data_IF_596982529469
#
_entry.id   IF_596982529469
#
_cell.length_a   1.000
_cell.length_b   1.000
_cell.length_c   1.000
_cell.angle_alpha   90.00
_cell.angle_beta   90.00
_cell.angle_gamma   90.00
#
_symmetry.space_group_name_H-M   'P 1'
#
loop_
_entity.id
_entity.type
_entity.pdbx_description
1 polymer ?
#
# COMPACT_ATOMS: atom_id res chain seq x y z
N UNK A 1 50.46 -16.47 11.62
CA UNK A 1 50.22 -15.86 9.97
C UNK A 1 49.39 -16.07 9.71
N UNK A 2 48.71 -17.42 8.72
CA UNK A 2 47.77 -17.96 8.42
C UNK A 2 46.00 -17.82 8.93
N UNK A 3 46.41 -18.34 10.26
CA UNK A 3 45.16 -18.35 11.03
C UNK A 3 44.51 -16.67 11.12
N UNK A 4 45.44 -15.55 11.59
CA UNK A 4 44.74 -14.21 11.60
C UNK A 4 44.10 -13.64 9.98
N UNK A 5 44.24 -14.42 9.00
CA UNK A 5 44.01 -13.88 7.97
C UNK A 5 42.37 -14.43 7.18
N UNK A 6 42.66 -15.99 8.05
CA UNK A 6 41.16 -16.35 7.64
C UNK A 6 40.80 -16.05 8.63
N UNK A 7 40.64 -15.22 9.86
CA UNK A 7 38.96 -14.88 10.73
C UNK A 7 38.93 -13.32 9.86
N UNK A 8 39.84 -12.83 9.58
CA UNK A 8 39.74 -11.72 9.04
C UNK A 8 38.51 -11.31 7.05
N UNK A 9 39.20 -12.92 6.86
CA UNK A 9 38.03 -13.33 5.21
C UNK A 9 36.67 -13.28 5.91
N UNK A 10 36.56 -14.33 6.85
CA UNK A 10 35.29 -14.58 7.79
C UNK A 10 34.18 -13.67 8.21
N UNK A 11 35.09 -12.40 8.98
CA UNK A 11 34.42 -11.23 9.41
C UNK A 11 33.49 -10.74 8.09
N UNK A 12 34.53 -10.29 6.94
CA UNK A 12 34.13 -9.40 6.03
C UNK A 12 33.20 -10.39 4.79
N UNK A 13 32.99 -11.64 4.93
CA UNK A 13 32.06 -12.43 3.99
C UNK A 13 30.82 -12.07 5.12
N UNK A 14 30.61 -12.41 6.40
CA UNK A 14 29.42 -12.03 7.25
C UNK A 14 28.97 -10.52 7.45
N UNK A 15 29.64 -9.47 6.97
CA UNK A 15 29.37 -8.31 7.12
C UNK A 15 28.58 -7.76 5.64
N UNK A 16 29.37 -8.47 4.66
CA UNK A 16 28.06 -8.70 3.44
C UNK A 16 26.81 -9.24 3.27
N UNK A 17 26.70 -10.74 4.52
CA UNK A 17 25.54 -11.29 4.03
C UNK A 17 24.49 -10.71 4.97
N UNK A 18 24.97 -9.45 5.81
CA UNK A 18 23.43 -8.69 6.33
C UNK A 18 22.99 -7.40 5.55
N UNK A 19 23.26 -6.79 4.63
CA UNK A 19 23.28 -5.96 3.28
C UNK A 19 22.22 -6.89 2.76
N UNK A 20 20.85 -6.71 3.46
CA UNK A 20 19.72 -7.12 2.40
C UNK A 20 19.34 -6.00 1.76
N UNK A 21 18.89 -5.64 1.05
CA UNK A 21 18.40 -4.08 0.42
C UNK A 21 17.08 -4.58 1.14
N UNK A 22 16.99 -3.46 1.63
CA UNK A 22 15.79 -2.84 2.12
C UNK A 22 14.68 -3.44 1.15
N UNK A 23 13.95 -3.56 0.76
CA UNK A 23 12.59 -3.55 0.00
C UNK A 23 11.89 -2.76 0.60
N UNK A 24 11.46 -1.51 -0.80
CA UNK A 24 10.26 -0.72 0.03
C UNK A 24 8.80 -2.01 -0.26
N UNK A 25 8.05 -2.37 0.63
CA UNK A 25 6.75 -3.08 0.99
C UNK A 25 5.80 -2.37 -0.26
N UNK A 26 5.08 -3.33 -1.07
CA UNK A 26 3.92 -2.87 -2.07
C UNK A 26 2.93 -2.64 -1.26
N UNK A 27 2.39 -1.65 -1.46
CA UNK A 27 0.88 -0.88 -0.96
C UNK A 27 -0.32 -1.36 -1.46
N UNK A 28 -1.70 -1.96 -1.52
CA UNK A 28 -2.56 -2.73 -1.61
C UNK A 28 -3.77 -1.63 -1.17
N UNK A 29 -4.27 -1.97 -2.46
CA UNK A 29 -5.79 -0.75 -2.06
C UNK A 29 -6.86 -1.53 -2.69
N UNK A 30 -8.37 -1.60 -2.58
CA UNK A 30 -9.13 -1.39 -3.16
C UNK A 30 -10.63 -0.97 -2.94
N UNK A 31 -11.61 -1.12 -3.84
CA UNK A 31 -12.58 -0.15 -3.46
C UNK A 31 -13.51 0.43 -4.73
N UNK A 32 -13.81 1.70 -4.38
CA UNK A 32 -14.59 2.45 -5.61
C UNK A 32 -13.81 2.14 -6.97
N UNK A 33 -14.95 1.98 -7.86
CA UNK A 33 -14.46 1.82 -9.28
C UNK A 33 -14.25 3.74 -10.02
N UNK A 34 -14.87 4.63 -9.05
CA UNK A 34 -14.75 6.26 -9.64
C UNK A 34 -13.38 6.40 -9.66
N UNK A 35 -12.66 5.62 -8.65
CA UNK A 35 -11.88 6.77 -8.27
C UNK A 35 -10.29 5.75 -8.79
N UNK A 36 -10.45 5.13 -10.08
CA UNK A 36 -9.71 4.33 -10.51
C UNK A 36 -8.75 5.03 -11.33
N UNK A 37 -9.15 5.88 -12.94
CA UNK A 37 -8.46 6.60 -13.26
C UNK A 37 -7.65 7.12 -12.92
N UNK A 38 -7.61 8.14 -11.51
CA UNK A 38 -6.86 9.24 -10.86
C UNK A 38 -6.03 8.13 -10.05
N UNK A 39 -6.30 6.90 -9.11
CA UNK A 39 -5.62 6.46 -8.59
C UNK A 39 -4.38 5.68 -9.58
N UNK A 40 -4.28 5.19 -10.99
CA UNK A 40 -3.77 4.69 -11.58
C UNK A 40 -2.78 5.87 -11.62
N UNK A 41 -3.23 6.96 -12.11
CA UNK A 41 -2.31 8.15 -12.35
C UNK A 41 -1.23 8.26 -11.18
N UNK A 42 -1.99 8.36 -9.70
CA UNK A 42 -1.03 8.58 -8.64
C UNK A 42 -0.58 7.87 -8.37
N UNK A 43 -0.73 6.05 -9.03
CA UNK A 43 0.12 5.31 -8.64
C UNK A 43 1.44 5.44 -9.15
N UNK A 44 0.99 5.23 -10.77
CA UNK A 44 2.46 5.58 -11.25
C UNK A 44 3.26 6.26 -11.10
N UNK A 45 2.63 7.54 -10.49
CA UNK A 45 3.46 9.13 -10.25
C UNK A 45 4.79 8.92 -9.29
N UNK A 46 3.73 8.48 -7.87
CA UNK A 46 4.09 7.70 -6.77
C UNK A 46 5.21 6.22 -6.64
N UNK A 47 4.78 6.10 -7.86
CA UNK A 47 6.30 4.65 -7.74
C UNK A 47 7.01 5.14 -8.93
N UNK A 48 7.31 6.15 -9.27
CA UNK A 48 8.28 6.63 -10.15
C UNK A 48 9.49 7.58 -9.07
N UNK A 49 8.59 8.24 -7.89
CA UNK A 49 9.27 8.92 -7.45
C UNK A 49 10.12 8.13 -6.08
N UNK A 50 9.50 7.02 -5.54
CA UNK A 50 9.84 6.13 -4.50
C UNK A 50 10.02 5.08 -4.71
N UNK A 51 10.26 4.23 -6.02
CA UNK A 51 10.09 2.77 -6.05
C UNK A 51 9.14 2.07 -5.70
N UNK A 52 8.14 2.69 -4.91
CA UNK A 52 6.82 1.78 -4.34
C UNK A 52 5.87 1.30 -4.85
N UNK A 53 5.27 0.42 -5.29
CA UNK A 53 4.21 0.04 -5.93
C UNK A 53 2.90 0.01 -5.28
N UNK A 54 1.75 0.62 -5.90
CA UNK A 54 0.70 0.55 -5.35
C UNK A 54 -0.33 -0.13 -6.14
N UNK A 55 -0.84 -1.29 -5.85
CA UNK A 55 -1.48 -1.90 -6.21
C UNK A 55 -3.51 -1.54 -6.04
N UNK A 56 -3.97 -1.37 -6.66
CA UNK A 56 -5.48 -0.62 -6.62
C UNK A 56 -6.19 -1.81 -7.09
N UNK A 57 -7.16 -2.59 -6.82
CA UNK A 57 -8.22 -3.52 -7.12
C UNK A 57 -9.62 -2.42 -7.57
N UNK A 58 -10.02 -2.32 -8.39
CA UNK A 58 -11.52 -1.26 -8.73
C UNK A 58 -12.42 -2.44 -8.54
N UNK A 59 -12.82 -2.79 -7.35
CA UNK A 59 -14.15 -3.60 -7.31
C UNK A 59 -15.42 -3.03 -6.98
N UNK A 60 -15.46 -2.08 -6.30
CA UNK A 60 -16.60 -1.21 -6.31
C UNK A 60 -16.35 -0.73 -4.25
N UNK A 61 -17.29 0.02 -4.39
CA UNK A 61 -17.08 0.19 -2.52
C UNK A 61 -17.53 -0.73 -1.82
N UNK A 62 -17.98 -1.42 -1.87
CA UNK A 62 -19.00 -2.48 -1.02
C UNK A 62 -17.84 -3.54 -0.98
N UNK A 63 -17.02 -4.13 -1.92
CA UNK A 63 -15.59 -5.34 -1.82
C UNK A 63 -14.92 -4.41 -1.22
N UNK A 64 -14.54 -2.91 -1.61
CA UNK A 64 -12.81 -2.31 -0.50
C UNK A 64 -13.37 -2.09 0.84
N UNK A 65 -14.78 -2.21 1.27
CA UNK A 65 -14.94 -2.21 2.78
C UNK A 65 -15.29 -3.02 2.83
N UNK A 66 -15.39 -4.03 2.11
CA UNK A 66 -15.40 -5.62 3.05
C UNK A 66 -13.91 -5.88 3.31
N UNK A 67 -13.12 -5.59 2.11
CA UNK A 67 -11.80 -6.31 2.85
C UNK A 67 -10.62 -5.00 3.18
N UNK A 68 -11.20 -3.98 3.48
CA UNK A 68 -10.47 -3.01 4.92
C UNK A 68 -10.65 -3.83 5.86
N UNK A 69 -12.23 -4.04 6.45
CA UNK A 69 -12.40 -4.53 7.75
C UNK A 69 -11.93 -5.88 7.45
N UNK A 70 -11.88 -6.59 6.46
CA UNK A 70 -11.07 -7.66 6.99
C UNK A 70 -9.35 -7.81 7.16
N UNK A 71 -8.71 -7.13 6.73
CA UNK A 71 -6.98 -6.66 6.69
C UNK A 71 -6.52 -7.19 5.58
N UNK A 72 -7.28 -7.22 4.97
CA UNK A 72 -6.89 -8.03 3.17
C UNK A 72 -6.17 -6.86 2.78
N UNK A 73 -6.25 -5.66 3.00
CA UNK A 73 -5.24 -4.59 2.58
C UNK A 73 -4.84 -3.31 2.95
N UNK A 74 -4.25 -2.69 2.71
CA UNK A 74 -3.84 -1.53 3.77
C UNK A 74 -4.70 -0.17 3.65
N UNK A 75 -5.60 -0.08 2.23
CA UNK A 75 -6.49 1.09 2.11
C UNK A 75 -7.54 0.47 1.74
N UNK A 76 -9.22 1.03 1.89
CA UNK A 76 -10.25 1.09 1.11
C UNK A 76 -10.76 2.31 0.86
N UNK A 77 -11.20 2.14 -0.58
CA UNK A 77 -12.14 3.25 -0.88
C UNK A 77 -13.38 2.95 -0.84
N UNK A 78 -14.49 4.21 -0.95
CA UNK A 78 -16.04 4.24 -1.09
C UNK A 78 -16.17 5.57 -1.21
N UNK A 79 -17.23 5.36 -2.50
CA UNK A 79 -17.94 6.40 -2.95
C UNK A 79 -18.69 7.54 -1.74
N UNK A 80 -19.19 6.55 -0.72
CA UNK A 80 -19.92 6.91 0.82
C UNK A 80 -19.04 6.93 1.81
N UNK A 81 -19.40 7.82 2.95
CA UNK A 81 -18.84 7.73 4.07
C UNK A 81 -19.68 6.78 4.93
N UNK A 82 -18.56 6.06 5.57
CA UNK A 82 -19.11 4.96 6.68
C UNK A 82 -19.61 5.67 7.86
N UNK A 83 -20.57 5.49 8.99
CA UNK A 83 -20.88 6.03 9.85
C UNK A 83 -19.74 5.79 11.04
N UNK A 84 -19.89 6.72 11.53
CA UNK A 84 -18.64 6.88 12.99
C UNK A 84 -18.63 5.67 13.67
N UNK A 85 -19.29 5.07 14.35
CA UNK A 85 -19.71 3.79 14.80
C UNK A 85 -19.18 2.24 14.05
N UNK A 86 -19.32 2.48 12.88
CA UNK A 86 -19.18 1.53 12.04
C UNK A 86 -17.28 1.71 11.82
N UNK A 87 -16.80 2.30 12.03
CA UNK A 87 -15.50 3.26 11.45
C UNK A 87 -14.52 2.73 13.03
N UNK A 88 -15.46 3.53 14.06
CA UNK A 88 -14.34 2.94 15.63
C UNK A 88 -14.99 1.20 16.06
N UNK A 89 -15.71 0.28 15.48
CA UNK A 89 -15.74 -0.71 15.72
C UNK A 89 -14.81 -1.71 15.30
N UNK A 90 -14.89 -1.05 13.50
CA UNK A 90 -13.25 -1.72 12.60
C UNK A 90 -12.25 -1.35 13.37
N UNK A 91 -12.04 -0.24 13.68
CA UNK A 91 -10.81 0.33 14.23
C UNK A 91 -10.12 1.00 12.61
N UNK A 92 -11.30 1.75 11.98
CA UNK A 92 -10.67 2.65 10.76
C UNK A 92 -10.92 4.16 11.03
N UNK A 93 -10.32 4.73 9.91
CA UNK A 93 -10.44 6.25 9.97
C UNK A 93 -10.49 6.40 8.17
N UNK A 94 -11.46 7.22 8.34
CA UNK A 94 -11.82 7.90 6.44
C UNK A 94 -11.27 8.94 6.72
N UNK A 95 -10.74 9.81 5.41
CA UNK A 95 -10.89 10.83 5.12
C UNK A 95 -11.35 11.06 3.62
N UNK A 96 -11.55 12.11 3.01
CA UNK A 96 -11.83 12.50 1.63
C UNK A 96 -10.67 12.58 0.67
N UNK A 97 -10.82 11.95 0.08
CA UNK A 97 -9.15 11.69 -1.27
C UNK A 97 -9.90 12.42 -2.25
N UNK A 98 -10.62 12.43 -3.30
CA UNK A 98 -11.14 13.49 -4.72
C UNK A 98 -12.36 13.19 -4.40
N UNK A 99 -13.17 14.42 -5.11
CA UNK A 99 -14.31 14.69 -5.74
C UNK A 99 -14.52 14.35 -7.37
N UNK A 100 -15.33 13.22 -7.53
CA UNK A 100 -16.02 13.52 -8.53
C UNK A 100 -17.50 13.88 -9.30
N UNK A 101 -18.06 14.56 -10.28
CA UNK A 101 -19.16 15.03 -10.50
C UNK A 101 -19.83 14.06 -11.40
N UNK A 102 -21.31 13.68 -11.19
CA UNK A 102 -22.05 12.85 -11.94
C UNK A 102 -23.16 13.42 -12.45
N UNK A 103 -23.01 13.98 -13.88
CA UNK A 103 -24.01 14.76 -14.48
C UNK A 103 -24.75 14.07 -15.70
N UNK A 104 -25.97 14.19 -16.04
CA UNK A 104 -26.91 14.03 -16.82
C UNK A 104 -26.12 14.27 -18.45
N UNK A 105 -26.60 13.16 -19.29
CA UNK A 105 -26.36 13.41 -20.58
C UNK A 105 -27.30 13.06 -21.80
#
# INVERSE_FOLDING_TARGET
>A
MYATFRHLIAGLALAAALSTPARASDITGAGASFIFPVMSRWSADYNQATGVRVNYQSIGSGGGIAQIKGGTVDFGSSDAPLPPEELAAAGLRQFPSAIGGVVPV
#
